data_IF_971903364488
#
_entry.id   IF_971903364488
#
_cell.length_a   1.000
_cell.length_b   1.000
_cell.length_c   1.000
_cell.angle_alpha   90.00
_cell.angle_beta   90.00
_cell.angle_gamma   90.00
#
_symmetry.space_group_name_H-M   'P 1'
#
loop_
_entity.id
_entity.type
_entity.pdbx_description
1 polymer ?
#
# COMPACT_ATOMS: atom_id res chain seq x y z
N UNK A 1 17.81 -5.82 -1.03
CA UNK A 1 18.13 -5.76 0.34
C UNK A 1 16.65 -4.51 0.50
N UNK A 2 15.49 -4.59 1.02
CA UNK A 2 14.75 -3.97 1.19
C UNK A 2 14.07 -4.62 2.75
N UNK A 3 14.46 -3.82 3.31
CA UNK A 3 14.28 -4.25 4.70
C UNK A 3 13.52 -3.01 5.06
N UNK A 4 12.25 -2.68 4.79
CA UNK A 4 10.88 -1.30 5.21
C UNK A 4 11.11 -1.25 7.00
N UNK A 5 12.38 -1.14 7.34
CA UNK A 5 12.38 -0.93 8.93
C UNK A 5 12.28 0.53 8.94
N UNK A 6 11.09 1.02 10.04
CA UNK A 6 10.85 2.36 10.40
C UNK A 6 9.88 2.92 9.69
N UNK A 7 9.11 3.17 9.98
CA UNK A 7 7.60 4.80 9.48
C UNK A 7 7.32 4.63 8.31
N UNK A 8 6.96 3.03 7.41
CA UNK A 8 6.25 2.96 6.48
C UNK A 8 6.10 1.44 5.68
N UNK A 9 5.78 0.84 6.69
CA UNK A 9 6.18 -1.20 6.63
C UNK A 9 5.11 -1.51 5.67
N UNK A 10 5.76 -1.75 4.51
CA UNK A 10 5.23 -3.02 3.91
C UNK A 10 6.12 -4.12 4.35
N UNK A 11 5.54 -5.34 5.06
CA UNK A 11 6.03 -6.75 5.10
C UNK A 11 5.76 -8.01 3.95
N UNK A 12 6.25 -8.52 3.12
CA UNK A 12 5.90 -9.85 2.84
C UNK A 12 6.13 -10.99 3.57
N UNK A 13 5.43 -11.79 3.62
CA UNK A 13 4.91 -12.58 4.87
C UNK A 13 6.10 -14.45 4.31
N UNK A 14 6.78 -14.23 3.40
CA UNK A 14 7.24 -15.14 2.85
C UNK A 14 8.83 -15.04 2.23
N UNK A 15 9.88 -16.08 2.37
CA UNK A 15 10.81 -15.70 2.55
C UNK A 15 12.08 -15.48 1.52
N UNK A 16 11.30 -15.71 0.04
CA UNK A 16 11.93 -15.87 -0.71
C UNK A 16 11.97 -14.59 -1.80
N UNK A 17 13.42 -14.30 -2.25
CA UNK A 17 13.74 -12.75 -2.82
C UNK A 17 13.23 -12.27 -4.18
N UNK A 18 12.26 -12.75 -4.89
CA UNK A 18 11.64 -12.23 -6.10
C UNK A 18 10.67 -11.75 -6.13
N UNK A 19 10.20 -10.46 -5.84
CA UNK A 19 8.63 -9.87 -5.53
C UNK A 19 8.55 -8.56 -5.77
N UNK A 20 9.58 -8.27 -6.15
CA UNK A 20 9.45 -6.15 -5.90
C UNK A 20 10.05 -6.21 -8.08
N UNK A 21 9.08 -5.60 -8.70
CA UNK A 21 9.39 -5.09 -9.90
C UNK A 21 9.10 -3.34 -10.11
N UNK A 22 9.92 -2.82 -10.84
CA UNK A 22 9.59 -1.29 -11.20
C UNK A 22 8.32 -1.37 -12.47
N UNK A 23 7.24 -0.70 -12.03
CA UNK A 23 6.45 -0.25 -13.11
C UNK A 23 5.82 0.92 -13.48
N UNK A 24 5.60 1.52 -14.82
CA UNK A 24 5.07 2.67 -15.42
C UNK A 24 3.77 2.74 -14.85
N UNK A 25 3.08 3.85 -14.51
CA UNK A 25 1.68 3.92 -13.62
C UNK A 25 0.32 3.56 -14.23
N UNK A 26 0.36 2.47 -15.41
CA UNK A 26 -1.00 2.22 -16.24
C UNK A 26 -1.28 0.57 -16.09
N UNK A 27 -1.28 0.21 -14.50
CA UNK A 27 -2.03 -0.95 -14.14
C UNK A 27 -3.66 -0.95 -13.85
N UNK A 28 -4.50 -1.78 -14.60
CA UNK A 28 -5.58 -1.31 -13.94
C UNK A 28 -5.75 -1.67 -12.48
N UNK A 29 -5.96 -0.61 -11.89
CA UNK A 29 -6.32 -0.73 -10.00
C UNK A 29 -7.57 -1.59 -10.04
N UNK A 30 -7.41 -2.15 -8.84
CA UNK A 30 -8.54 -2.98 -8.33
C UNK A 30 -9.35 -2.11 -7.15
N UNK A 31 -9.18 -1.31 -6.37
CA UNK A 31 -9.27 -0.26 -5.67
C UNK A 31 -10.35 0.73 -6.51
N UNK A 32 -11.97 0.43 -6.03
CA UNK A 32 -12.92 0.96 -6.57
C UNK A 32 -13.88 1.75 -5.53
N UNK A 33 -14.06 3.42 -5.68
CA UNK A 33 -15.06 3.90 -5.02
C UNK A 33 -16.52 3.93 -5.48
N UNK A 34 -17.34 3.40 -4.54
CA UNK A 34 -18.75 3.28 -5.09
C UNK A 34 -18.86 4.37 -4.81
N UNK A 35 -18.61 5.69 -4.43
CA UNK A 35 -19.48 7.11 -4.55
C UNK A 35 -19.30 7.28 -5.56
N UNK A 36 -18.25 7.22 -6.32
CA UNK A 36 -17.77 7.73 -7.94
C UNK A 36 -18.52 6.86 -8.75
N UNK A 37 -18.55 5.56 -8.72
CA UNK A 37 -18.58 4.46 -9.27
C UNK A 37 -17.18 3.92 -10.56
N UNK A 38 -16.05 4.44 -10.09
CA UNK A 38 -15.10 4.50 -10.79
C UNK A 38 -13.73 3.63 -9.79
N UNK A 39 -12.69 3.65 -10.35
CA UNK A 39 -11.33 2.60 -10.49
C UNK A 39 -10.40 3.93 -10.07
N UNK A 40 -9.94 3.97 -8.70
CA UNK A 40 -9.44 5.28 -8.47
C UNK A 40 -7.56 4.95 -8.79
N UNK A 41 -7.20 3.52 -8.78
CA UNK A 41 -5.59 3.58 -9.43
C UNK A 41 -5.08 3.62 -7.84
N UNK A 42 -4.10 4.12 -8.21
CA UNK A 42 -2.96 4.65 -7.26
C UNK A 42 -3.91 5.79 -5.84
N UNK A 43 -3.71 5.75 -4.82
CA UNK A 43 -3.80 6.54 -3.87
C UNK A 43 -3.47 6.36 -2.41
N UNK A 44 -3.63 6.91 -1.60
CA UNK A 44 -3.69 6.96 -0.02
C UNK A 44 -5.05 6.67 0.56
N UNK A 45 -5.23 5.95 1.26
CA UNK A 45 -6.99 5.44 2.34
C UNK A 45 -6.96 7.12 2.86
N UNK A 46 -8.19 7.43 3.19
CA UNK A 46 -8.50 8.02 3.97
C UNK A 46 -9.41 7.70 5.23
N UNK A 47 -9.82 6.57 5.09
CA UNK A 47 -10.65 5.98 5.99
C UNK A 47 -10.71 6.39 7.47
N UNK A 48 -9.58 6.33 8.03
CA UNK A 48 -9.15 6.59 9.65
C UNK A 48 -9.59 7.86 9.80
N UNK A 49 -9.53 8.97 8.69
CA UNK A 49 -9.55 10.54 9.18
C UNK A 49 -10.72 10.76 8.59
N UNK A 50 -11.76 10.43 8.49
CA UNK A 50 -13.61 11.21 8.43
C UNK A 50 -13.46 12.44 9.21
N UNK A 51 -12.41 13.41 9.56
CA UNK A 51 -12.63 14.92 10.39
C UNK A 51 -11.31 15.77 10.40
N UNK A 52 -10.06 14.88 9.93
CA UNK A 52 -8.93 15.68 10.33
C UNK A 52 -7.45 14.93 9.19
N UNK A 53 -6.95 16.50 9.12
CA UNK A 53 -5.69 16.49 8.01
C UNK A 53 -4.63 16.28 8.93
N UNK A 54 -4.07 15.51 9.64
CA UNK A 54 -2.96 14.69 10.33
C UNK A 54 -2.02 13.94 9.60
N UNK A 55 -0.90 14.69 8.49
CA UNK A 55 0.04 13.93 7.73
C UNK A 55 0.99 12.94 8.55
N UNK A 56 1.08 13.70 9.67
CA UNK A 56 2.15 13.55 10.96
C UNK A 56 2.02 12.34 11.24
N UNK A 57 0.48 11.78 11.66
CA UNK A 57 -0.24 10.80 12.14
C UNK A 57 -0.50 9.90 11.54
N UNK A 58 -0.60 9.53 10.44
CA UNK A 58 -1.21 8.50 9.31
C UNK A 58 0.03 7.32 9.65
N UNK A 59 1.09 7.53 9.79
CA UNK A 59 1.76 6.29 10.28
C UNK A 59 1.22 5.66 11.69
N UNK A 60 0.54 6.20 12.14
CA UNK A 60 -0.04 5.69 13.68
C UNK A 60 -1.54 5.10 13.14
N UNK A 61 -2.30 5.49 11.96
CA UNK A 61 -3.36 5.16 11.69
C UNK A 61 -3.39 3.06 11.62
N UNK A 62 -4.20 2.38 11.58
CA UNK A 62 -4.64 0.85 11.12
C UNK A 62 -4.08 0.44 10.15
N UNK A 63 -2.87 -0.49 10.14
CA UNK A 63 -2.90 -1.52 9.02
C UNK A 63 -4.23 -2.46 8.31
N UNK A 64 -3.59 -2.81 7.32
CA UNK A 64 -3.90 -3.81 6.27
C UNK A 64 -3.19 -4.88 6.12
N UNK A 65 -3.64 -6.21 6.67
CA UNK A 65 -3.24 -7.67 6.45
C UNK A 65 -3.75 -7.77 5.40
N UNK A 66 -3.51 -7.75 4.10
CA UNK A 66 -3.68 -8.36 2.71
C UNK A 66 -2.97 -9.71 2.79
N UNK A 67 -4.27 -11.19 2.65
CA UNK A 67 -3.75 -12.11 1.94
C UNK A 67 -4.31 -12.75 0.82
N UNK A 68 -3.67 -13.28 -0.35
CA UNK A 68 -4.01 -13.72 -1.35
C UNK A 68 -4.28 -15.33 -1.05
N UNK A 69 -5.67 -15.40 -0.71
CA UNK A 69 -6.67 -16.88 -0.87
C UNK A 69 -6.84 -17.55 -2.18
N UNK A 70 -6.57 -16.82 -2.94
CA UNK A 70 -6.83 -17.04 -4.49
C UNK A 70 -6.02 -17.96 -5.19
N UNK A 71 -6.14 -18.42 -6.46
CA UNK A 71 -4.97 -19.09 -7.15
C UNK A 71 -4.22 -18.71 -8.21
N UNK A 72 -4.66 -17.56 -8.38
CA UNK A 72 -4.24 -16.40 -9.13
C UNK A 72 -3.12 -15.91 -8.48
N UNK A 73 -1.94 -15.00 -8.90
CA UNK A 73 -1.05 -14.18 -8.59
C UNK A 73 -1.60 -13.01 -8.52
N UNK A 74 -1.67 -12.09 -7.70
CA UNK A 74 -2.34 -10.75 -6.92
C UNK A 74 -0.60 -10.16 -7.01
N UNK A 75 -0.89 -8.26 -7.38
CA UNK A 75 0.02 -7.88 -7.33
C UNK A 75 -0.53 -6.25 -5.85
N UNK A 76 0.38 -6.10 -5.03
CA UNK A 76 0.13 -4.79 -4.54
C UNK A 76 1.04 -4.13 -5.26
N UNK A 77 0.58 -2.38 -5.76
CA UNK A 77 1.43 -1.23 -6.15
C UNK A 77 1.89 -0.45 -5.09
N UNK A 78 2.69 0.08 -4.68
CA UNK A 78 2.96 0.98 -3.96
C UNK A 78 4.49 1.98 -3.99
N UNK A 79 3.96 3.16 -3.58
CA UNK A 79 5.24 4.60 -3.66
C UNK A 79 6.09 4.02 -2.92
N UNK A 80 6.96 3.84 -2.40
CA UNK A 80 8.21 3.91 -0.79
C UNK A 80 7.94 5.45 -0.37
N UNK A 81 7.20 6.43 -0.20
CA UNK A 81 7.48 7.26 0.28
C UNK A 81 5.81 7.51 1.46
N UNK A 82 6.30 8.06 2.43
CA UNK A 82 5.36 8.08 3.83
C UNK A 82 4.60 9.87 3.12
N UNK A 83 2.92 9.61 3.57
CA UNK A 83 2.54 11.03 3.39
C UNK A 83 3.41 12.07 4.15
N UNK A 84 3.88 11.97 5.05
CA UNK A 84 4.85 12.97 5.74
C UNK A 84 6.00 13.04 4.57
N UNK A 85 6.76 11.95 4.31
CA UNK A 85 7.97 12.24 3.52
C UNK A 85 7.29 12.67 2.00
N UNK A 86 6.58 12.42 1.35
CA UNK A 86 5.49 12.96 0.10
C UNK A 86 5.44 14.80 0.81
N UNK A 87 4.83 15.22 1.53
CA UNK A 87 4.11 15.77 2.05
C UNK A 87 5.82 17.44 2.07
N UNK A 88 7.00 16.55 2.87
CA UNK A 88 8.21 17.31 2.90
C UNK A 88 8.99 17.97 1.81
N UNK A 89 8.80 17.04 0.78
CA UNK A 89 9.28 17.18 -1.39
C UNK A 89 8.92 18.16 -2.00
N UNK A 90 7.51 18.18 -1.29
CA UNK A 90 6.69 19.03 -2.41
C UNK A 90 6.48 20.44 -1.50
N UNK A 91 7.21 20.65 -0.06
CA UNK A 91 7.12 21.75 0.71
C UNK A 91 5.81 22.04 0.93
N UNK A 92 4.92 21.30 0.87
CA UNK A 92 3.16 21.83 1.28
C UNK A 92 3.29 22.05 2.94
N UNK A 93 2.36 23.23 3.44
CA UNK A 93 2.03 22.94 4.76
C UNK A 93 0.82 21.75 5.10
N UNK A 94 0.63 21.43 6.28
CA UNK A 94 -0.55 20.36 6.57
C UNK A 94 -1.66 20.32 6.02
N UNK A 95 -2.28 21.04 5.31
CA UNK A 95 -3.58 21.81 5.05
C UNK A 95 -4.13 21.01 3.53
N UNK A 96 -3.12 20.59 3.12
CA UNK A 96 -3.59 19.71 1.77
C UNK A 96 -4.22 18.08 1.69
N UNK A 97 -5.16 17.93 1.00
CA UNK A 97 -5.89 16.54 0.98
C UNK A 97 -4.84 15.30 0.44
N UNK A 98 -5.17 14.64 0.81
CA UNK A 98 -4.95 13.32 0.32
C UNK A 98 -4.57 13.15 -1.16
N UNK A 99 -5.64 12.93 -1.75
CA UNK A 99 -6.20 12.89 -3.11
C UNK A 99 -4.58 14.07 -4.38
N UNK A 100 -5.24 15.35 -3.35
CA UNK A 100 -4.19 16.26 -3.90
C UNK A 100 -2.48 16.13 -3.78
N UNK A 101 -2.68 15.68 -2.93
CA UNK A 101 -1.08 15.12 -2.17
C UNK A 101 -0.60 14.03 -3.30
N UNK A 102 -1.21 13.23 -3.55
CA UNK A 102 -0.70 12.30 -4.42
C UNK A 102 -0.71 12.42 -6.07
N UNK A 103 -1.62 13.35 -6.23
CA UNK A 103 -2.03 13.86 -7.45
C UNK A 103 -0.72 14.86 -7.48
N UNK A 104 -0.11 15.47 -7.17
CA UNK A 104 1.03 16.94 -6.95
C UNK A 104 2.07 15.90 -6.43
N UNK A 105 2.29 15.01 -6.08
CA UNK A 105 3.31 14.48 -5.77
C UNK A 105 3.58 13.71 -7.02
N UNK A 106 2.74 12.51 -8.40
CA UNK A 106 2.99 11.80 -9.56
C UNK A 106 3.33 13.02 -10.62
N UNK A 107 2.75 14.04 -10.33
CA UNK A 107 2.68 14.75 -11.42
C UNK A 107 3.87 15.81 -11.29
N UNK A 108 4.87 16.04 -9.89
CA UNK A 108 6.17 16.62 -9.94
C UNK A 108 6.91 16.09 -10.08
N UNK A 109 6.89 14.38 -9.94
CA UNK A 109 7.56 13.44 -10.31
C UNK A 109 7.19 12.54 -11.10
N UNK A 110 7.43 12.60 -12.43
CA UNK A 110 6.09 11.69 -13.09
C UNK A 110 7.44 10.47 -13.60
N UNK A 111 8.63 10.14 -13.13
CA UNK A 111 9.03 8.96 -13.47
C UNK A 111 9.43 8.30 -11.60
N UNK A 112 9.13 8.77 -10.67
CA UNK A 112 9.10 8.69 -9.52
C UNK A 112 8.76 6.89 -9.66
N UNK A 113 9.89 5.78 -9.40
CA UNK A 113 9.04 4.57 -8.94
C UNK A 113 8.34 4.36 -8.42
N UNK A 114 7.45 3.09 -8.61
CA UNK A 114 6.23 2.18 -8.53
C UNK A 114 6.24 0.97 -8.68
N UNK A 115 6.99 0.47 -6.85
CA UNK A 115 6.91 -0.98 -6.65
C UNK A 115 5.90 -1.72 -7.41
N UNK A 116 5.72 -2.80 -7.71
CA UNK A 116 5.07 -4.00 -7.81
C UNK A 116 5.21 -5.03 -7.28
N UNK A 117 4.82 -5.69 -5.85
CA UNK A 117 4.82 -6.45 -5.16
C UNK A 117 4.11 -7.79 -5.48
N UNK A 118 4.48 -8.56 -6.00
CA UNK A 118 4.45 -9.98 -6.34
C UNK A 118 3.40 -10.67 -4.92
N UNK A 119 1.82 -11.17 -4.85
CA UNK A 119 1.79 -11.89 -4.05
C UNK A 119 1.27 -13.47 -4.26
N UNK A 120 1.95 -14.30 -4.31
CA UNK A 120 1.56 -15.79 -4.73
C UNK A 120 0.13 -15.78 -4.12
N UNK A 121 -0.21 -16.91 -4.31
CA UNK A 121 -1.49 -17.98 -3.55
C UNK A 121 -0.74 -18.06 -2.31
N UNK A 122 -1.91 -17.75 -1.16
CA UNK A 122 -1.26 -18.61 0.26
C UNK A 122 -0.49 -17.56 0.92
N UNK A 123 0.42 -16.32 0.10
CA UNK A 123 1.00 -15.25 0.60
C UNK A 123 0.44 -14.06 0.94
N UNK A 124 0.82 -12.93 1.76
CA UNK A 124 0.21 -12.15 2.48
C UNK A 124 1.37 -10.90 2.10
N UNK A 125 0.85 -9.50 2.97
CA UNK A 125 1.10 -8.69 3.01
C UNK A 125 0.59 -7.47 4.31
N UNK A 126 1.62 -7.20 5.23
CA UNK A 126 1.18 -6.08 6.14
C UNK A 126 1.38 -4.60 5.43
N UNK A 127 0.52 -4.05 5.15
CA UNK A 127 0.97 -2.39 5.02
C UNK A 127 0.24 -1.53 5.73
N UNK A 128 0.64 0.23 6.07
CA UNK A 128 -0.38 1.47 5.99
C UNK A 128 -1.01 2.41 4.67
N UNK A 129 -2.16 1.43 4.60
CA UNK A 129 -2.89 2.17 3.20
C UNK A 129 -2.87 3.83 3.64
N UNK A 130 -3.23 4.15 4.87
CA UNK A 130 -3.32 5.51 4.79
C UNK A 130 -2.24 6.09 5.13
N UNK A 131 -0.84 5.42 5.07
CA UNK A 131 0.27 6.03 5.13
C UNK A 131 1.22 6.23 3.52
N UNK A 132 0.94 5.51 2.78
CA UNK A 132 1.23 5.25 1.65
C UNK A 132 0.39 5.34 0.68
N UNK A 133 0.99 6.39 -0.89
CA UNK A 133 0.45 5.25 -1.72
C UNK A 133 -0.03 4.49 -2.59
N UNK A 134 -0.76 3.24 -2.59
CA UNK A 134 -0.72 2.15 -2.97
C UNK A 134 -2.10 1.92 -3.77
N UNK A 135 -2.34 0.47 -4.45
CA UNK A 135 -3.32 0.10 -5.37
C UNK A 135 -3.18 -1.62 -5.13
N UNK A 136 -4.74 -1.78 -5.25
CA UNK A 136 -3.97 -3.53 -5.09
C UNK A 136 -4.20 -3.47 -7.05
N UNK A 137 -3.57 -4.52 -7.06
CA UNK A 137 -3.87 -4.76 -8.61
C UNK A 137 -3.82 -6.58 -8.46
N UNK A 138 -4.97 -7.25 -9.49
CA UNK A 138 -5.05 -8.42 -9.92
C UNK A 138 -4.75 -9.04 -11.20
N UNK A 139 -4.61 -9.98 -11.56
CA UNK A 139 -4.55 -10.67 -12.75
C UNK A 139 -5.80 -10.27 -13.40
N UNK A 140 -5.26 -9.96 -14.53
CA UNK A 140 -7.04 -9.56 -15.28
C UNK A 140 -7.27 -10.39 -16.52
N UNK A 141 -6.84 -11.64 -16.17
CA UNK A 141 -7.06 -12.84 -16.77
C UNK A 141 -7.00 -14.11 -15.82
N UNK A 142 -8.01 -15.56 -16.24
CA UNK A 142 -8.42 -16.54 -15.33
C UNK A 142 -9.79 -15.81 -14.89
N UNK A 143 -10.24 -17.03 -13.94
CA UNK A 143 -11.52 -17.12 -12.89
C UNK A 143 -11.29 -15.98 -11.90
N UNK A 144 -12.49 -16.07 -11.67
CA UNK A 144 -13.03 -15.12 -10.54
C UNK A 144 -11.82 -15.80 -8.89
N UNK A 145 -11.21 -14.89 -8.36
CA UNK A 145 -10.54 -15.25 -7.35
C UNK A 145 -10.81 -14.14 -5.89
N UNK A 146 -9.99 -14.61 -5.05
CA UNK A 146 -10.32 -14.56 -3.40
C UNK A 146 -9.60 -13.85 -2.90
N UNK A 147 -9.52 -12.63 -2.39
CA UNK A 147 -8.49 -12.39 -0.76
C UNK A 147 -9.12 -11.58 0.05
N UNK A 148 -8.30 -11.80 1.11
CA UNK A 148 -8.76 -11.58 2.54
C UNK A 148 -7.96 -10.35 3.12
N UNK A 149 -8.85 -9.08 3.63
CA UNK A 149 -8.24 -8.34 4.28
C UNK A 149 -8.97 -8.08 5.69
N UNK A 150 -7.82 -7.82 6.53
CA UNK A 150 -8.00 -7.82 7.63
C UNK A 150 -7.28 -6.30 8.10
N UNK A 151 -8.35 -5.56 8.62
CA UNK A 151 -7.95 -4.09 9.37
C UNK A 151 -8.02 -3.99 10.92
N UNK A 152 -6.68 -3.07 11.18
CA UNK A 152 -6.57 -3.60 12.51
C UNK A 152 -5.33 -2.59 13.24
N UNK A 153 -4.74 -2.71 14.75
CA UNK A 153 -3.87 -2.34 15.08
C UNK A 153 -3.07 -3.63 15.68
N UNK A 154 -1.92 -3.90 14.59
CA UNK A 154 -1.35 -5.03 14.76
C UNK A 154 0.03 -4.99 15.12
N UNK A 155 0.27 -5.82 16.47
CA UNK A 155 1.66 -5.56 17.67
C UNK A 155 2.34 -7.27 17.26
N UNK A 156 3.65 -6.63 16.49
CA UNK A 156 4.64 -7.68 16.44
C UNK A 156 4.49 -8.40 17.83
N UNK A 157 3.93 -9.85 17.94
CA UNK A 157 4.45 -10.89 18.98
C UNK A 157 5.93 -11.67 18.87
N UNK A 158 7.03 -11.05 20.01
CA UNK A 158 8.19 -10.94 19.95
C UNK A 158 8.10 -12.88 20.11
N UNK A 159 8.42 -13.46 18.83
CA UNK A 159 8.79 -15.00 19.02
C UNK A 159 9.95 -15.46 19.50
N UNK A 160 9.08 -15.93 20.65
CA UNK A 160 10.27 -16.83 21.44
C UNK A 160 10.52 -17.88 21.01
N UNK A 161 12.28 -17.58 20.48
CA UNK A 161 12.78 -18.88 19.61
C UNK A 161 13.27 -19.68 20.23
N UNK A 162 12.52 -20.84 20.61
CA UNK A 162 12.64 -22.70 21.01
C UNK A 162 13.90 -22.54 20.35
N UNK A 163 15.06 -22.45 20.69
CA UNK A 163 16.30 -23.39 20.71
C UNK A 163 15.76 -24.62 20.62
N UNK A 164 15.58 -25.65 19.54
CA UNK A 164 15.61 -26.97 19.02
C UNK A 164 16.78 -27.41 18.17
#
# INVERSE_FOLDING_TARGET
MALIEEQGVLRCLHREREAIHLVATCSRGTAYDYGSGAHVGLHIDNEWLKGNSFRHERNRAFGVLGVNLGTAERYLLVVDRSAAQIAGELGEPGSVTVERMKDEFLGRFPLYPVLQVRIEPGQGYFCNPQNLIHDGATNNSGPVDVSLFIFGYFAAIAGRNQQR
#
